data_IF_756625562487
#
_entry.id   IF_756625562487
#
_cell.length_a   1.000
_cell.length_b   1.000
_cell.length_c   1.000
_cell.angle_alpha   90.00
_cell.angle_beta   90.00
_cell.angle_gamma   90.00
#
_symmetry.space_group_name_H-M   'P 1'
#
loop_
_entity.id
_entity.type
_entity.pdbx_description
1 polymer ?
#
# COMPACT_ATOMS: atom_id res chain seq x y z
N UNK A 1 8.14 -9.30 -27.18
CA UNK A 1 6.45 -7.84 -26.41
C UNK A 1 5.69 -8.56 -26.53
N UNK A 2 5.52 -10.31 -26.54
CA UNK A 2 4.29 -10.72 -26.38
C UNK A 2 4.62 -11.66 -24.70
N UNK A 3 5.96 -11.60 -24.19
CA UNK A 3 6.26 -12.35 -22.85
C UNK A 3 5.95 -11.99 -22.12
N UNK A 4 6.05 -10.36 -21.55
CA UNK A 4 5.38 -9.60 -20.65
C UNK A 4 3.89 -9.30 -20.23
N UNK A 5 3.10 -9.95 -20.91
CA UNK A 5 1.67 -10.45 -20.88
C UNK A 5 1.21 -10.99 -20.19
N UNK A 6 1.86 -12.33 -19.99
CA UNK A 6 1.79 -13.52 -19.04
C UNK A 6 1.81 -13.45 -17.67
N UNK A 7 2.90 -12.77 -17.59
CA UNK A 7 2.97 -12.20 -15.95
C UNK A 7 2.05 -11.51 -15.38
N UNK A 8 1.58 -10.55 -16.32
CA UNK A 8 0.89 -9.31 -15.70
C UNK A 8 -0.49 -10.13 -15.52
N UNK A 9 -1.41 -11.41 -16.39
CA UNK A 9 -2.48 -11.68 -16.04
C UNK A 9 -2.06 -12.94 -15.25
N UNK A 10 -0.94 -13.65 -14.34
CA UNK A 10 -1.25 -14.04 -13.33
C UNK A 10 -1.33 -13.14 -11.89
N UNK A 11 -0.62 -11.66 -11.78
CA UNK A 11 -1.47 -10.83 -10.98
C UNK A 11 -2.61 -10.92 -10.46
N UNK A 12 -3.50 -10.52 -11.88
CA UNK A 12 -4.55 -9.98 -12.10
C UNK A 12 -5.46 -10.99 -11.80
N UNK A 13 -4.95 -12.29 -12.84
CA UNK A 13 -5.97 -13.43 -12.38
C UNK A 13 -5.77 -13.87 -10.75
N UNK A 14 -4.42 -13.97 -10.18
CA UNK A 14 -4.90 -13.97 -8.82
C UNK A 14 -5.73 -13.37 -7.79
N UNK A 15 -5.54 -12.00 -8.47
CA UNK A 15 -6.83 -10.77 -7.43
C UNK A 15 -8.27 -11.32 -8.29
N UNK A 16 -8.33 -12.24 -8.96
CA UNK A 16 -9.41 -12.45 -9.40
C UNK A 16 -10.04 -13.79 -8.87
N UNK A 17 -8.99 -14.83 -8.40
CA UNK A 17 -9.30 -16.26 -7.69
C UNK A 17 -9.45 -15.50 -6.15
N UNK A 18 -9.34 -14.30 -5.56
CA UNK A 18 -10.31 -14.51 -3.98
C UNK A 18 -11.48 -14.96 -4.07
N UNK A 19 -12.40 -15.44 -4.88
CA UNK A 19 -13.62 -16.11 -4.77
C UNK A 19 -13.89 -17.48 -4.17
N UNK A 20 -14.49 -17.20 -2.72
CA UNK A 20 -14.69 -18.02 -1.89
C UNK A 20 -13.97 -19.70 -1.63
N UNK A 21 -13.54 -19.80 -0.37
CA UNK A 21 -12.85 -21.11 -0.39
C UNK A 21 -13.99 -21.56 -0.26
N UNK A 22 -14.32 -22.91 -1.46
CA UNK A 22 -15.52 -23.84 -1.19
C UNK A 22 -16.50 -24.34 -2.17
N UNK A 23 -15.76 -23.82 -3.71
CA UNK A 23 -15.70 -24.77 -4.72
C UNK A 23 -14.87 -25.15 -5.59
N UNK A 24 -13.90 -26.14 -5.37
CA UNK A 24 -13.20 -26.58 -6.54
C UNK A 24 -13.90 -27.51 -7.79
N UNK A 25 -13.88 -26.96 -8.79
CA UNK A 25 -14.46 -27.71 -9.97
C UNK A 25 -12.94 -28.50 -10.54
N UNK A 26 -13.55 -29.45 -10.72
CA UNK A 26 -12.36 -30.70 -11.30
C UNK A 26 -11.51 -30.41 -11.91
N UNK A 27 -11.69 -29.08 -12.92
CA UNK A 27 -10.92 -28.93 -14.34
C UNK A 27 -10.11 -27.63 -14.00
N UNK A 28 -9.56 -26.56 -13.06
CA UNK A 28 -9.08 -25.59 -12.75
C UNK A 28 -7.04 -26.42 -12.91
N UNK A 29 -6.73 -26.36 -14.33
CA UNK A 29 -5.23 -26.69 -14.17
C UNK A 29 -4.43 -25.54 -14.05
N UNK A 30 -4.59 -24.53 -12.92
CA UNK A 30 -3.40 -23.86 -13.32
C UNK A 30 -2.00 -24.13 -13.37
N UNK A 31 -1.24 -23.88 -14.17
CA UNK A 31 0.05 -24.14 -14.67
C UNK A 31 0.91 -22.85 -14.17
N UNK A 32 1.70 -23.10 -13.30
CA UNK A 32 2.59 -21.33 -12.60
C UNK A 32 4.28 -22.43 -13.19
N UNK A 33 5.26 -21.31 -13.48
CA UNK A 33 6.23 -21.36 -13.30
C UNK A 33 6.82 -21.29 -12.23
N UNK A 34 7.32 -21.94 -11.38
CA UNK A 34 7.87 -22.32 -10.18
C UNK A 34 9.22 -21.79 -9.83
N UNK A 35 10.17 -21.36 -11.17
CA UNK A 35 11.31 -20.98 -10.83
C UNK A 35 11.44 -19.14 -11.15
N UNK A 36 11.20 -18.81 -10.06
CA UNK A 36 11.71 -17.04 -9.90
C UNK A 36 13.21 -16.66 -10.00
N UNK A 37 13.91 -17.43 -11.13
CA UNK A 37 15.41 -17.19 -10.97
C UNK A 37 15.81 -17.57 -11.93
N UNK A 38 15.57 -18.01 -12.90
CA UNK A 38 16.18 -18.88 -14.23
C UNK A 38 15.18 -19.55 -15.41
N UNK A 39 14.81 -18.08 -15.82
CA UNK A 39 14.31 -18.68 -17.58
C UNK A 39 15.39 -17.99 -18.25
N UNK A 40 15.53 -19.09 -19.16
CA UNK A 40 16.99 -18.97 -19.78
C UNK A 40 15.82 -18.04 -21.26
N UNK A 41 16.88 -17.02 -21.92
CA UNK A 41 16.72 -16.28 -22.42
C UNK A 41 16.09 -16.44 -23.97
N UNK A 42 16.71 -18.13 -24.52
CA UNK A 42 16.26 -18.61 -25.44
C UNK A 42 14.29 -19.57 -25.32
N UNK A 43 13.90 -18.93 -24.67
CA UNK A 43 12.69 -19.98 -24.51
C UNK A 43 11.62 -20.14 -25.23
N UNK A 44 11.94 -21.44 -25.80
CA UNK A 44 10.15 -22.50 -26.45
C UNK A 44 9.51 -22.83 -26.48
N UNK A 45 8.35 -22.29 -26.70
CA UNK A 45 7.12 -22.77 -26.35
C UNK A 45 6.67 -24.41 -26.81
N UNK A 46 7.84 -24.54 -27.66
CA UNK A 46 7.14 -26.08 -28.74
C UNK A 46 8.61 -26.66 -28.73
N UNK A 47 9.51 -26.32 -27.15
CA UNK A 47 10.38 -27.43 -26.76
C UNK A 47 9.93 -28.71 -26.16
N UNK A 48 10.52 -30.25 -26.46
CA UNK A 48 9.51 -31.28 -25.69
C UNK A 48 10.67 -31.22 -24.37
N UNK A 49 10.98 -30.22 -23.74
CA UNK A 49 11.80 -30.35 -22.65
C UNK A 49 10.88 -29.42 -21.26
N UNK A 50 9.53 -29.24 -22.20
CA UNK A 50 8.71 -27.75 -21.39
C UNK A 50 7.81 -28.79 -20.28
N UNK A 51 7.87 -30.14 -20.28
CA UNK A 51 6.90 -30.97 -19.43
C UNK A 51 7.39 -31.12 -18.24
N UNK A 52 8.83 -30.75 -18.09
CA UNK A 52 9.39 -31.07 -16.58
C UNK A 52 9.28 -30.08 -16.08
N UNK A 53 9.09 -28.73 -16.12
CA UNK A 53 8.98 -27.91 -15.72
C UNK A 53 7.36 -27.46 -14.98
N UNK A 54 6.46 -28.32 -15.12
CA UNK A 54 4.93 -28.03 -14.50
C UNK A 54 4.94 -29.45 -13.85
N UNK A 55 5.56 -29.47 -12.77
CA UNK A 55 4.80 -30.27 -11.63
C UNK A 55 3.30 -29.54 -11.12
N UNK A 56 2.15 -30.03 -11.07
CA UNK A 56 1.25 -30.26 -10.40
C UNK A 56 1.45 -29.65 -9.09
N UNK A 57 0.88 -27.85 -8.68
CA UNK A 57 0.91 -27.39 -7.23
C UNK A 57 0.18 -27.94 -6.47
N UNK A 58 0.82 -27.70 -4.93
CA UNK A 58 -0.11 -28.74 -4.13
C UNK A 58 -0.98 -27.41 -3.91
N UNK A 59 -2.22 -27.93 -3.22
CA UNK A 59 -3.42 -27.35 -3.13
C UNK A 59 -2.42 -25.66 -1.98
N UNK A 60 -1.72 -26.16 -0.81
CA UNK A 60 -0.85 -25.47 -0.11
C UNK A 60 0.18 -24.07 -0.99
N UNK A 61 0.72 -25.05 -1.98
CA UNK A 61 1.71 -23.80 -3.36
C UNK A 61 0.61 -23.10 -3.77
N UNK A 62 -0.40 -23.00 -4.13
CA UNK A 62 -1.30 -22.40 -5.16
C UNK A 62 -1.69 -21.16 -4.15
N UNK A 63 -2.50 -21.32 -3.07
CA UNK A 63 -2.60 -20.62 -1.80
C UNK A 63 -1.68 -19.80 -1.28
N UNK A 64 -0.44 -20.46 -1.52
CA UNK A 64 0.79 -19.05 -0.94
C UNK A 64 1.43 -18.39 -2.09
N UNK A 65 1.17 -19.29 -3.58
CA UNK A 65 1.33 -18.04 -4.39
C UNK A 65 0.52 -17.05 -4.96
N UNK A 66 -0.95 -17.30 -4.71
CA UNK A 66 -1.63 -16.06 -4.52
C UNK A 66 -1.79 -15.54 -3.45
N UNK A 67 -1.46 -15.49 -2.24
CA UNK A 67 -0.95 -14.66 -1.49
C UNK A 67 0.34 -13.86 -1.23
N UNK A 68 1.22 -14.78 -1.80
CA UNK A 68 2.79 -13.51 -2.87
C UNK A 68 2.23 -12.85 -3.74
N UNK A 69 1.63 -13.27 -4.49
CA UNK A 69 0.96 -12.18 -5.85
C UNK A 69 0.66 -10.88 -5.14
N UNK A 70 -0.78 -11.02 -4.05
CA UNK A 70 -1.23 -10.37 -3.82
C UNK A 70 0.00 -9.27 -2.60
N UNK A 71 0.99 -9.98 -1.64
CA UNK A 71 1.80 -8.80 -1.01
C UNK A 71 2.78 -8.75 -1.90
N UNK A 72 2.79 -9.03 -3.07
CA UNK A 72 3.88 -8.70 -4.47
C UNK A 72 3.44 -6.76 -4.65
N UNK A 73 2.20 -6.86 -4.85
CA UNK A 73 1.39 -5.21 -4.87
C UNK A 73 1.95 -4.11 -4.38
N UNK A 74 2.96 -4.62 -3.06
CA UNK A 74 3.78 -3.52 -2.37
C UNK A 74 4.69 -2.94 -3.18
N UNK A 75 4.91 -3.82 -4.65
CA UNK A 75 6.22 -3.06 -4.82
C UNK A 75 5.86 -1.36 -5.72
N UNK A 76 4.38 -1.65 -6.07
CA UNK A 76 3.76 -0.41 -6.53
C UNK A 76 4.36 0.62 -5.47
N UNK A 77 3.97 0.68 -4.43
CA UNK A 77 4.41 1.97 -3.51
C UNK A 77 5.91 2.44 -2.42
N UNK A 78 6.08 0.87 -2.43
CA UNK A 78 7.39 0.86 -1.94
C UNK A 78 8.37 0.92 -2.27
N UNK A 79 10.30 0.48 -2.26
CA UNK A 79 10.99 0.68 -3.17
C UNK A 79 11.08 -1.37 -2.98
N UNK A 80 11.91 -1.65 -4.17
CA UNK A 80 11.92 -3.14 -3.96
C UNK A 80 13.05 -3.58 -2.31
N UNK A 81 13.72 -3.24 -1.96
CA UNK A 81 14.30 -3.35 -0.93
C UNK A 81 13.13 -3.47 0.30
N UNK A 82 12.45 -2.70 0.55
CA UNK A 82 11.50 -2.71 1.43
C UNK A 82 10.97 -4.22 1.19
N UNK A 83 10.38 -4.76 0.03
CA UNK A 83 9.74 -6.11 -0.08
C UNK A 83 10.54 -7.30 0.26
N UNK A 84 12.00 -7.27 -0.26
CA UNK A 84 12.88 -8.20 0.27
C UNK A 84 13.05 -8.09 1.92
N UNK A 85 13.25 -6.88 2.50
CA UNK A 85 13.34 -6.73 3.50
C UNK A 85 12.05 -7.62 4.69
N UNK A 86 11.03 -7.40 4.08
CA UNK A 86 9.19 -8.21 4.47
C UNK A 86 9.07 -9.18 4.75
N UNK A 87 9.81 -10.02 3.25
CA UNK A 87 9.64 -11.25 3.36
C UNK A 87 9.76 -12.05 3.91
N UNK A 88 10.11 -12.23 5.15
CA UNK A 88 10.18 -13.32 6.43
C UNK A 88 8.92 -12.98 7.05
N UNK A 89 7.83 -11.93 7.34
CA UNK A 89 7.13 -11.41 7.77
C UNK A 89 5.83 -11.59 6.98
N UNK A 90 6.28 -11.72 5.62
CA UNK A 90 5.51 -11.88 4.46
C UNK A 90 4.88 -13.24 4.89
N UNK A 91 6.09 -14.60 5.07
CA UNK A 91 6.11 -16.19 5.53
C UNK A 91 5.14 -16.01 6.78
N UNK A 92 5.41 -15.08 7.45
CA UNK A 92 4.67 -15.47 8.94
C UNK A 92 3.54 -15.23 9.05
N UNK A 93 3.12 -14.08 8.12
CA UNK A 93 1.64 -13.44 7.85
C UNK A 93 0.61 -14.62 7.14
N UNK A 94 1.33 -15.01 6.29
CA UNK A 94 0.30 -16.24 5.79
C UNK A 94 -0.10 -17.38 6.60
N UNK A 95 0.94 -17.76 7.66
CA UNK A 95 0.55 -19.06 8.89
C UNK A 95 -0.37 -18.46 9.57
N UNK A 96 -0.22 -16.93 9.85
CA UNK A 96 -1.23 -16.69 10.46
C UNK A 96 -2.67 -16.58 10.03
N UNK A 97 -2.89 -16.37 8.79
CA UNK A 97 -3.86 -15.93 8.19
C UNK A 97 -4.70 -17.06 7.85
N UNK A 98 -4.28 -18.14 7.47
CA UNK A 98 -4.70 -19.39 7.03
C UNK A 98 -4.46 -20.47 8.19
N UNK A 99 -4.43 -20.44 9.54
CA UNK A 99 -4.62 -20.72 10.87
C UNK A 99 -3.62 -22.35 10.74
N UNK A 100 -2.59 -21.78 10.40
CA UNK A 100 -1.43 -22.99 10.65
C UNK A 100 -1.03 -24.15 9.23
N UNK A 101 -1.83 -23.77 8.50
CA UNK A 101 -0.74 -24.19 7.20
C UNK A 101 0.55 -23.64 6.78
N UNK A 102 1.31 -25.05 6.65
CA UNK A 102 2.91 -24.70 7.04
C UNK A 102 3.29 -23.96 5.91
N UNK A 103 3.95 -22.80 5.68
CA UNK A 103 4.74 -22.29 5.08
C UNK A 103 5.09 -22.94 4.10
N UNK A 104 5.25 -22.91 2.81
CA UNK A 104 5.85 -23.65 1.76
C UNK A 104 7.65 -23.32 2.02
N UNK A 105 8.41 -24.43 2.74
CA UNK A 105 10.19 -23.43 3.09
C UNK A 105 10.76 -23.89 1.41
N UNK A 106 10.43 -24.46 0.46
CA UNK A 106 10.78 -24.26 -1.19
C UNK A 106 10.59 -22.72 -1.28
N UNK A 107 9.73 -22.00 -1.16
CA UNK A 107 10.03 -20.62 -1.99
C UNK A 107 10.56 -19.80 -2.02
N UNK A 108 11.71 -19.16 -2.48
CA UNK A 108 12.77 -18.33 -2.00
C UNK A 108 12.18 -16.93 -1.96
N UNK A 109 13.57 -16.58 -1.67
CA UNK A 109 13.24 -14.87 -1.17
C UNK A 109 13.20 -14.26 -2.27
N UNK A 110 12.43 -13.49 -3.16
CA UNK A 110 12.55 -13.02 -4.23
C UNK A 110 13.88 -12.05 -4.74
N UNK A 111 14.51 -12.10 -5.11
CA UNK A 111 15.97 -11.19 -5.71
C UNK A 111 15.73 -9.91 -6.14
N UNK A 112 16.54 -9.29 -5.55
CA UNK A 112 16.21 -7.50 -5.75
C UNK A 112 16.07 -7.05 -6.90
N UNK A 113 16.91 -7.87 -8.25
CA UNK A 113 16.80 -7.35 -9.50
C UNK A 113 15.46 -7.80 -10.20
N UNK A 114 15.21 -8.42 -9.70
CA UNK A 114 13.80 -8.98 -9.92
C UNK A 114 12.64 -8.43 -9.81
N UNK A 115 12.51 -7.98 -8.59
CA UNK A 115 11.54 -6.59 -8.01
C UNK A 115 11.84 -5.60 -8.71
N UNK A 116 13.18 -5.12 -9.07
CA UNK A 116 13.55 -3.58 -9.71
C UNK A 116 12.65 -4.16 -11.33
N UNK A 117 12.97 -4.80 -11.93
CA UNK A 117 12.61 -5.13 -13.10
C UNK A 117 10.94 -5.32 -13.05
N UNK A 118 10.15 -5.84 -12.34
CA UNK A 118 8.79 -6.13 -11.83
C UNK A 118 8.04 -4.71 -11.51
N UNK A 119 8.54 -4.07 -11.00
CA UNK A 119 8.24 -2.56 -10.51
C UNK A 119 8.24 -1.94 -11.96
N UNK A 120 9.27 -1.89 -12.63
CA UNK A 120 9.79 -0.63 -14.02
C UNK A 120 8.56 -1.32 -15.07
N UNK A 121 7.81 -2.68 -15.07
CA UNK A 121 6.94 -3.52 -16.28
C UNK A 121 5.53 -2.57 -15.49
N UNK A 122 5.36 -2.44 -14.10
CA UNK A 122 4.03 -2.10 -13.44
C UNK A 122 4.01 -0.73 -14.15
N UNK A 123 5.05 0.36 -13.68
CA UNK A 123 5.56 1.34 -14.46
C UNK A 123 5.22 1.86 -15.68
N UNK A 124 6.13 0.91 -16.41
CA UNK A 124 5.34 1.21 -18.24
C UNK A 124 4.28 0.82 -18.40
N UNK A 125 3.30 -0.22 -17.62
CA UNK A 125 1.89 -0.64 -18.46
C UNK A 125 0.67 0.13 -17.50
N UNK A 126 0.53 1.27 -17.85
CA UNK A 126 -0.19 1.98 -16.37
C UNK A 126 -1.71 1.64 -16.35
N UNK A 127 -2.05 1.00 -17.58
CA UNK A 127 -3.45 0.15 -17.51
C UNK A 127 -3.78 -0.65 -16.61
N UNK A 128 -2.45 -1.62 -16.73
CA UNK A 128 -2.75 -2.58 -15.71
C UNK A 128 -2.48 -1.96 -14.32
N UNK A 129 -1.52 -0.99 -13.93
CA UNK A 129 -1.90 -0.73 -12.88
C UNK A 129 -3.33 -0.22 -12.18
N UNK A 130 -3.95 0.57 -13.30
CA UNK A 130 -5.25 1.41 -12.97
C UNK A 130 -6.18 0.20 -13.16
N UNK A 131 -6.18 -1.13 -13.76
CA UNK A 131 -7.12 -2.27 -13.60
C UNK A 131 -6.88 -2.44 -11.94
N UNK A 132 -5.61 -3.07 -12.15
CA UNK A 132 -5.51 -3.46 -10.41
C UNK A 132 -5.73 -2.47 -9.25
N UNK A 133 -5.97 -1.57 -9.49
CA UNK A 133 -6.32 -0.51 -8.27
C UNK A 133 -7.94 -0.41 -8.20
N UNK A 134 -8.44 -0.61 -9.57
CA UNK A 134 -9.73 -0.68 -9.46
C UNK A 134 -10.57 -2.21 -8.94
N UNK A 135 -9.59 -3.24 -8.62
CA UNK A 135 -9.63 -4.26 -7.98
C UNK A 135 -9.77 -4.20 -6.76
N UNK A 136 -8.82 -3.36 -6.53
CA UNK A 136 -8.30 -3.22 -4.95
C UNK A 136 -9.53 -2.88 -4.62
N UNK A 137 -10.13 -1.59 -5.18
CA UNK A 137 -11.34 -0.81 -4.49
C UNK A 137 -12.74 -1.70 -4.41
N UNK A 138 -12.52 -2.23 -5.46
CA UNK A 138 -13.65 -2.87 -5.50
C UNK A 138 -13.90 -4.28 -4.44
N UNK A 139 -12.76 -4.88 -4.16
CA UNK A 139 -12.09 -5.82 -3.43
C UNK A 139 -12.87 -4.83 -2.02
N UNK A 140 -12.32 -3.69 -1.34
CA UNK A 140 -11.91 -2.97 -0.20
C UNK A 140 -14.25 -2.36 0.15
N UNK A 141 -14.63 -2.68 -0.98
CA UNK A 141 -16.15 -2.22 -0.68
C UNK A 141 -17.15 -3.39 -0.92
N UNK A 142 -16.50 -4.33 -1.22
CA UNK A 142 -17.51 -6.02 -1.37
C UNK A 142 -17.09 -6.84 0.43
N UNK A 143 -15.77 -6.24 1.18
CA UNK A 143 -15.26 -6.88 1.92
C UNK A 143 -15.59 -6.14 3.14
N UNK A 144 -16.32 -5.68 3.47
CA UNK A 144 -16.34 -4.58 4.67
C UNK A 144 -16.66 -5.06 5.86
N UNK A 145 -16.87 -6.40 6.73
CA UNK A 145 -17.14 -6.67 7.37
C UNK A 145 -15.41 -7.25 8.43
N UNK A 146 -15.51 -5.91 9.20
CA UNK A 146 -14.73 -5.91 10.00
C UNK A 146 -14.74 -7.02 11.17
N UNK A 147 -13.35 -7.98 11.35
CA UNK A 147 -13.19 -8.81 12.49
C UNK A 147 -13.03 -9.96 11.29
N UNK A 148 -13.39 -10.60 10.06
CA UNK A 148 -13.23 -11.42 9.20
C UNK A 148 -12.06 -11.47 8.72
N UNK A 149 -11.28 -12.90 8.36
CA UNK A 149 -10.12 -13.07 7.97
C UNK A 149 -9.67 -12.08 6.33
N UNK A 150 -10.88 -12.57 5.62
CA UNK A 150 -10.92 -11.91 4.19
C UNK A 150 -10.74 -10.05 4.57
N UNK A 151 -11.55 -9.52 5.39
CA UNK A 151 -11.19 -7.93 5.85
C UNK A 151 -9.77 -7.80 5.99
N UNK A 152 -9.21 -8.17 7.11
CA UNK A 152 -7.84 -8.37 7.59
C UNK A 152 -6.92 -8.75 6.59
N UNK A 153 -7.41 -9.54 5.66
CA UNK A 153 -6.86 -9.93 4.64
C UNK A 153 -6.18 -8.65 3.18
N UNK A 154 -7.34 -8.15 2.77
CA UNK A 154 -7.77 -7.44 2.30
C UNK A 154 -6.60 -5.75 3.07
N UNK A 155 -6.92 -5.65 3.53
CA UNK A 155 -6.28 -4.81 4.23
C UNK A 155 -4.68 -4.70 4.46
N UNK A 156 -4.35 -5.98 5.07
CA UNK A 156 -2.57 -6.64 5.18
C UNK A 156 -2.09 -6.05 3.65
N UNK A 157 -2.72 -7.19 2.20
CA UNK A 157 -1.62 -7.16 1.04
C UNK A 157 -2.22 -5.81 0.20
N UNK A 158 -3.31 -5.16 0.55
CA UNK A 158 -3.83 -3.91 -0.17
C UNK A 158 -3.84 -2.26 0.35
N UNK A 159 -4.59 -2.40 1.14
CA UNK A 159 -5.19 -1.24 1.07
C UNK A 159 -3.60 -0.37 2.06
N UNK A 160 -3.30 -1.26 3.85
CA UNK A 160 -2.40 -0.30 4.44
C UNK A 160 -1.34 -0.52 3.23
N UNK A 161 -0.52 -1.38 2.50
CA UNK A 161 0.76 -1.29 1.61
C UNK A 161 0.52 0.27 0.51
N UNK A 162 -0.74 0.12 -0.15
CA UNK A 162 -0.78 1.14 -1.28
C UNK A 162 -1.96 2.53 -1.11
N UNK A 163 -2.91 2.62 0.03
CA UNK A 163 -3.25 3.83 0.16
C UNK A 163 -2.75 4.87 0.84
N UNK A 164 -2.80 6.01 0.51
CA UNK A 164 -2.40 7.49 0.67
C UNK A 164 -0.62 7.39 0.33
N UNK A 165 -0.79 6.43 -0.52
CA UNK A 165 0.78 6.47 -1.09
C UNK A 165 1.66 7.89 -1.72
N UNK A 166 2.23 8.49 -1.51
CA UNK A 166 3.15 9.83 -1.98
C UNK A 166 1.90 11.03 -0.74
N UNK A 167 0.48 10.27 -0.32
CA UNK A 167 -0.21 11.83 0.07
C UNK A 167 -0.11 11.78 1.94
N UNK A 168 1.61 11.60 2.29
CA UNK A 168 1.56 11.28 3.78
C UNK A 168 0.95 12.33 4.40
N UNK A 169 0.85 13.49 3.95
CA UNK A 169 0.16 14.96 4.67
C UNK A 169 -0.88 14.54 5.28
N UNK A 170 -1.65 13.91 3.88
CA UNK A 170 -2.95 13.88 4.43
C UNK A 170 -3.50 12.47 5.59
N UNK A 171 -2.73 11.25 5.31
CA UNK A 171 -2.66 10.64 6.32
C UNK A 171 -2.51 10.83 7.63
N UNK A 172 -1.32 11.48 7.94
CA UNK A 172 -1.23 12.08 9.28
C UNK A 172 -1.90 13.11 9.24
N UNK A 173 -2.96 14.06 8.75
CA UNK A 173 -3.58 14.72 9.28
C UNK A 173 -5.04 13.99 9.48
N UNK A 174 -5.35 13.18 8.95
CA UNK A 174 -6.48 12.37 9.94
C UNK A 174 -6.24 11.10 10.61
N UNK A 175 -4.78 11.27 11.28
CA UNK A 175 -4.01 10.79 12.00
C UNK A 175 -4.11 11.75 13.20
N UNK A 176 -3.90 12.91 13.38
CA UNK A 176 -4.18 13.92 13.95
C UNK A 176 -5.31 14.40 14.65
N UNK A 177 -6.44 14.14 13.31
CA UNK A 177 -7.87 14.27 13.78
C UNK A 177 -8.74 13.13 14.05
N UNK A 178 -8.09 11.94 14.49
CA UNK A 178 -8.92 10.51 15.09
C UNK A 178 -8.16 11.44 16.41
N UNK A 179 -6.84 11.30 16.73
CA UNK A 179 -5.87 11.18 18.22
C UNK A 179 -6.70 13.04 19.01
N UNK A 180 -7.06 13.67 18.70
CA UNK A 180 -7.34 14.84 18.70
C UNK A 180 -9.16 14.90 18.73
N UNK A 181 -10.17 14.13 18.07
CA UNK A 181 -11.47 13.56 17.92
C UNK A 181 -12.45 15.27 17.26
N UNK A 182 -11.37 16.21 16.86
CA UNK A 182 -12.05 17.35 16.57
C UNK A 182 -12.20 17.38 14.45
N UNK A 183 -13.03 18.16 14.60
CA UNK A 183 -13.15 17.88 13.29
C UNK A 183 -12.30 18.94 11.97
N UNK A 184 -12.40 18.51 10.83
CA UNK A 184 -11.52 19.08 9.57
C UNK A 184 -11.38 20.59 9.53
N UNK A 185 -12.69 20.97 9.72
CA UNK A 185 -12.79 22.93 9.80
C UNK A 185 -12.11 23.37 11.24
N UNK A 186 -11.99 22.14 12.43
CA UNK A 186 -11.26 22.97 13.68
C UNK A 186 -9.68 23.06 13.18
N UNK A 187 -9.54 21.94 12.94
CA UNK A 187 -7.73 21.27 12.22
C UNK A 187 -7.10 22.09 11.24
N UNK A 188 -7.89 22.56 10.39
CA UNK A 188 -7.66 23.80 9.71
C UNK A 188 -7.91 24.87 9.61
N UNK A 189 -8.14 25.51 10.86
CA UNK A 189 -8.33 26.68 10.64
C UNK A 189 -7.07 27.35 11.76
N UNK A 190 -6.79 25.76 12.72
CA UNK A 190 -5.18 25.92 13.50
C UNK A 190 -4.50 25.84 13.08
N UNK A 191 -4.00 25.34 11.59
CA UNK A 191 -3.02 25.11 11.30
C UNK A 191 -2.86 26.08 9.93
N UNK A 192 -3.96 27.27 10.22
CA UNK A 192 -3.89 28.03 8.99
C UNK A 192 -2.88 29.28 8.93
N UNK A 193 -1.86 29.03 8.36
CA UNK A 193 -1.06 29.88 7.87
C UNK A 193 -0.30 30.52 6.59
N UNK A 194 0.14 30.96 6.15
CA UNK A 194 0.72 31.23 4.65
C UNK A 194 1.47 30.15 3.98
N UNK A 195 2.54 29.71 4.93
CA UNK A 195 3.13 28.05 4.70
C UNK A 195 2.43 26.89 4.25
N UNK A 196 1.23 26.58 5.20
CA UNK A 196 0.43 25.42 4.77
C UNK A 196 -0.72 26.07 4.00
N UNK A 197 -1.08 26.92 3.34
CA UNK A 197 -2.17 27.89 2.70
C UNK A 197 -2.97 26.46 1.62
N UNK A 198 -1.97 26.06 0.79
CA UNK A 198 -2.17 25.44 -0.40
C UNK A 198 -2.49 23.63 0.02
N UNK A 199 -2.01 22.64 0.96
CA UNK A 199 -1.94 22.18 1.90
C UNK A 199 -3.34 21.69 2.22
N UNK A 200 -3.90 22.65 3.13
CA UNK A 200 -4.90 22.68 4.15
C UNK A 200 -6.08 23.08 3.11
N UNK A 201 -6.39 23.60 1.83
CA UNK A 201 -7.33 24.10 0.86
C UNK A 201 -7.41 22.55 0.18
N UNK A 202 -6.72 21.78 0.05
CA UNK A 202 -6.42 20.57 -0.81
C UNK A 202 -7.35 19.36 0.04
N UNK A 203 -6.57 19.27 1.37
CA UNK A 203 -7.26 18.33 2.69
C UNK A 203 -8.46 19.21 3.06
N UNK A 204 -8.91 20.34 2.72
CA UNK A 204 -10.32 20.63 2.84
C UNK A 204 -11.32 20.07 1.31
N UNK A 205 -11.14 20.57 1.03
CA UNK A 205 -11.29 20.24 -0.68
C UNK A 205 -11.74 18.55 -0.40
N UNK A 206 -10.75 17.41 -0.33
CA UNK A 206 -10.96 16.16 0.33
C UNK A 206 -11.80 15.49 1.01
N UNK A 207 -11.89 16.14 2.19
CA UNK A 207 -12.64 15.87 2.82
C UNK A 207 -14.35 16.31 3.15
N UNK A 208 -14.69 16.95 1.85
CA UNK A 208 -16.03 17.59 1.26
C UNK A 208 -16.28 17.12 0.46
N UNK A 209 -15.31 16.36 -0.62
CA UNK A 209 -16.03 15.92 -1.83
C UNK A 209 -15.45 14.51 -1.70
N UNK A 210 -14.63 14.05 -1.64
CA UNK A 210 -14.07 12.55 -1.64
C UNK A 210 -13.88 11.48 0.06
N UNK A 211 -13.59 12.05 0.97
CA UNK A 211 -13.41 11.18 1.82
C UNK A 211 -15.07 11.73 2.73
N UNK A 212 -16.04 11.31 2.10
CA UNK A 212 -17.32 11.75 3.13
C UNK A 212 -17.68 10.84 3.74
N UNK A 213 -16.93 9.66 3.73
CA UNK A 213 -17.53 8.39 4.37
C UNK A 213 -19.06 8.33 4.33
N UNK A 214 -19.50 7.09 4.79
CA UNK A 214 -20.95 6.50 4.75
C UNK A 214 -21.27 5.77 2.93
N UNK A 215 -21.79 5.43 2.46
CA UNK A 215 -22.29 4.83 1.19
C UNK A 215 -22.18 5.90 -0.12
N UNK A 216 -21.68 7.14 0.04
CA UNK A 216 -21.11 8.27 -1.06
C UNK A 216 -19.70 8.65 -1.23
N UNK A 217 -18.76 7.53 -0.38
CA UNK A 217 -17.39 8.17 -0.46
C UNK A 217 -16.93 6.88 -1.43
N UNK A 218 -15.38 7.63 -1.84
CA UNK A 218 -15.58 6.91 -2.79
C UNK A 218 -13.75 6.81 -2.79
N UNK A 219 -13.64 5.59 -2.33
CA UNK A 219 -12.54 5.31 -1.77
C UNK A 219 -10.91 4.78 -2.60
N UNK A 220 -11.26 5.00 -3.77
CA UNK A 220 -10.19 5.11 -5.14
C UNK A 220 -9.17 6.90 -4.70
N UNK A 221 -10.09 7.56 -3.99
CA UNK A 221 -8.95 8.83 -3.56
C UNK A 221 -7.84 8.22 -3.36
N UNK A 222 -7.95 7.46 -2.09
CA UNK A 222 -6.78 7.15 -1.33
C UNK A 222 -5.65 6.44 -2.18
N UNK A 223 -6.33 6.08 -3.43
CA UNK A 223 -4.99 5.46 -4.54
C UNK A 223 -4.83 6.40 -5.73
N UNK A 224 -5.14 7.50 -5.07
CA UNK A 224 -4.96 8.63 -6.83
C UNK A 224 -3.58 8.48 -6.75
N UNK A 225 -2.57 8.98 -6.44
CA UNK A 225 -0.85 9.24 -6.87
C UNK A 225 -0.41 7.93 -7.50
N UNK A 226 -1.12 6.24 -7.35
CA UNK A 226 -0.77 5.31 -8.10
C UNK A 226 -1.25 5.72 -9.60
N UNK A 227 -2.49 6.10 -9.61
CA UNK A 227 -3.33 6.55 -11.12
C UNK A 227 -2.49 6.91 -11.68
N UNK A 228 -1.94 8.71 -10.92
CA UNK A 228 -1.14 9.67 -11.74
C UNK A 228 -0.29 10.47 -11.05
N UNK A 229 0.49 11.15 -11.53
CA UNK A 229 1.42 12.07 -10.96
C UNK A 229 0.82 13.40 -10.60
N UNK A 230 -0.15 13.70 -11.31
CA UNK A 230 -0.75 14.78 -11.35
C UNK A 230 -2.17 14.99 -9.81
N UNK A 231 -2.46 14.36 -9.47
CA UNK A 231 -3.59 13.82 -8.12
C UNK A 231 -2.65 14.54 -6.81
N UNK A 232 -3.64 15.68 -6.76
CA UNK A 232 -3.14 16.15 -5.02
C UNK A 232 -1.57 16.64 -5.26
N UNK A 233 -1.06 17.44 -6.31
CA UNK A 233 -0.01 17.52 -6.04
C UNK A 233 0.74 18.51 -4.89
N UNK A 234 0.05 19.33 -4.02
CA UNK A 234 0.06 20.14 -2.82
C UNK A 234 0.45 19.41 -1.64
N UNK A 235 -0.23 18.10 -1.15
CA UNK A 235 -0.04 17.23 -0.15
C UNK A 235 0.89 16.36 -0.99
N UNK A 236 1.93 16.31 -1.33
CA UNK A 236 2.41 15.50 -1.97
C UNK A 236 3.76 15.86 -1.02
N UNK A 237 4.33 14.44 -0.46
CA UNK A 237 5.60 14.43 0.44
C UNK A 237 6.86 15.36 0.27
N UNK A 238 7.11 15.17 -1.16
CA UNK A 238 8.05 16.06 -1.73
C UNK A 238 7.61 17.55 -1.51
N UNK A 239 6.22 18.26 -1.74
CA UNK A 239 5.92 19.25 -2.05
C UNK A 239 5.95 20.24 -0.98
N UNK A 240 5.28 19.04 -0.34
CA UNK A 240 4.89 19.78 1.65
C UNK A 240 5.71 19.41 2.72
N UNK A 241 6.71 19.24 2.45
CA UNK A 241 7.65 18.28 3.29
C UNK A 241 7.83 18.97 4.62
N UNK A 242 7.94 20.17 5.61
CA UNK A 242 7.45 21.69 6.38
C UNK A 242 6.31 20.86 6.97
N UNK A 243 4.95 20.87 6.55
CA UNK A 243 3.88 20.58 6.12
C UNK A 243 3.45 19.03 7.05
N UNK A 244 4.20 18.37 6.09
CA UNK A 244 4.20 16.50 7.12
C UNK A 244 5.03 16.67 8.47
N UNK A 245 6.13 17.44 8.61
CA UNK A 245 7.16 17.37 9.65
C UNK A 245 6.02 17.71 10.71
N UNK A 246 5.16 18.79 10.73
CA UNK A 246 4.48 19.63 11.61
C UNK A 246 3.47 18.77 12.26
N UNK A 247 2.79 18.13 11.41
CA UNK A 247 1.87 16.98 11.61
C UNK A 247 2.47 15.84 12.19
N UNK A 248 3.36 15.57 11.60
CA UNK A 248 4.40 14.65 12.43
C UNK A 248 4.76 15.09 14.05
N UNK A 249 4.96 15.93 14.22
CA UNK A 249 5.60 16.57 15.60
C UNK A 249 4.60 17.44 16.42
N UNK A 250 2.78 17.32 15.53
CA UNK A 250 2.15 16.96 16.69
C UNK A 250 1.54 15.56 17.22
N UNK A 251 1.37 14.74 16.18
CA UNK A 251 1.29 13.50 16.67
C UNK A 251 2.19 13.00 17.73
N UNK A 252 3.57 12.63 18.00
CA UNK A 252 4.64 12.78 18.55
C UNK A 252 4.44 13.34 19.91
N UNK A 253 3.03 14.14 20.16
CA UNK A 253 2.83 14.83 21.25
C UNK A 253 1.74 14.19 22.33
N UNK A 254 1.09 13.03 21.38
CA UNK A 254 0.26 12.32 21.64
C UNK A 254 0.62 10.87 21.64
N UNK A 255 1.95 10.93 21.39
CA UNK A 255 2.75 9.21 21.79
C UNK A 255 3.12 9.56 22.99
N UNK A 256 2.93 8.27 23.91
CA UNK A 256 3.32 7.43 25.04
C UNK A 256 5.38 7.48 24.85
N UNK A 257 6.31 7.44 25.62
CA UNK A 257 7.36 7.48 25.62
C UNK A 257 7.72 5.78 25.56
N UNK A 258 8.08 5.26 24.30
CA UNK A 258 8.64 3.84 24.06
C UNK A 258 7.56 3.29 22.67
N UNK A 259 6.98 4.29 22.43
CA UNK A 259 5.95 3.36 21.45
C UNK A 259 6.83 3.48 19.93
N UNK A 260 6.72 2.39 19.46
CA UNK A 260 7.44 2.02 18.14
C UNK A 260 7.46 2.48 16.89
N UNK A 261 6.12 3.11 16.81
CA UNK A 261 6.22 4.41 15.94
C UNK A 261 6.42 5.50 15.74
N UNK A 262 7.71 6.13 15.32
CA UNK A 262 7.90 7.26 14.85
C UNK A 262 7.41 7.85 13.96
N UNK A 263 6.33 8.61 13.73
CA UNK A 263 5.97 9.93 12.86
C UNK A 263 6.81 10.62 11.82
N UNK A 264 8.50 10.61 12.53
CA UNK A 264 9.30 11.50 12.23
C UNK A 264 9.99 10.64 11.24
N UNK A 265 9.97 9.36 11.24
CA UNK A 265 10.80 8.42 10.16
C UNK A 265 10.35 8.62 8.65
N UNK A 266 9.87 9.27 8.13
CA UNK A 266 9.47 9.64 7.30
C UNK A 266 10.82 10.41 6.30
N UNK A 267 10.65 9.41 5.07
CA UNK A 267 12.02 9.91 3.96
C UNK A 267 12.07 11.21 3.74
N UNK A 268 12.94 12.44 3.78
CA UNK A 268 13.30 13.82 3.37
C UNK A 268 12.83 14.63 4.63
N UNK A 269 12.35 14.25 5.38
CA UNK A 269 11.84 15.42 6.61
C UNK A 269 13.44 15.77 7.03
N UNK A 270 14.67 15.04 7.07
CA UNK A 270 16.03 15.28 7.39
C UNK A 270 16.61 16.50 6.35
N UNK A 271 15.84 17.02 5.46
CA UNK A 271 16.57 18.12 4.53
C UNK A 271 15.95 19.63 4.46
N UNK A 272 14.82 19.49 6.02
CA UNK A 272 14.21 20.63 6.73
C UNK A 272 15.56 21.10 7.28
N UNK A 273 15.81 22.37 7.23
CA UNK A 273 16.50 23.05 8.14
C UNK A 273 16.21 23.91 9.35
N UNK A 274 17.35 24.00 10.33
CA UNK A 274 16.87 23.96 11.95
C UNK A 274 15.71 25.43 12.10
N UNK A 275 15.83 26.35 11.50
CA UNK A 275 14.94 27.55 11.49
C UNK A 275 12.89 27.42 11.24
N UNK A 276 13.76 26.45 10.20
CA UNK A 276 12.27 26.13 9.59
C UNK A 276 11.59 24.45 10.58
N UNK A 277 12.43 23.72 11.02
CA UNK A 277 11.81 23.34 12.07
C UNK A 277 11.53 23.75 13.50
N UNK A 278 12.45 24.64 13.82
CA UNK A 278 11.75 25.44 15.16
C UNK A 278 10.83 26.03 14.40
N UNK A 279 10.20 26.53 13.71
CA UNK A 279 9.09 27.39 13.32
C UNK A 279 7.87 26.34 13.49
N UNK A 280 8.06 25.17 12.60
CA UNK A 280 7.06 23.94 12.65
C UNK A 280 6.65 23.62 14.14
N UNK A 281 7.87 23.21 15.06
CA UNK A 281 7.37 23.00 15.96
C UNK A 281 6.98 23.97 17.23
N UNK A 282 6.91 25.30 16.89
CA UNK A 282 6.26 26.26 17.37
C UNK A 282 4.66 26.46 16.73
N UNK A 283 4.63 26.15 15.91
CA UNK A 283 3.00 25.75 15.13
C UNK A 283 2.50 24.71 16.06
N UNK A 284 3.17 23.41 15.90
CA UNK A 284 2.52 22.05 16.49
C UNK A 284 2.25 22.10 17.76
N UNK A 285 3.20 23.28 18.78
CA UNK A 285 2.87 23.26 20.43
C UNK A 285 1.77 23.90 20.20
N UNK A 286 1.56 25.05 19.69
CA UNK A 286 0.34 25.61 19.80
C UNK A 286 -0.77 25.13 19.33
N UNK A 287 -1.01 24.23 18.41
CA UNK A 287 -2.14 23.07 18.00
C UNK A 287 -2.32 22.20 18.88
N UNK A 288 -1.63 22.07 19.47
CA UNK A 288 -1.44 20.68 20.63
C UNK A 288 -2.14 21.69 22.24
N UNK A 289 -1.34 22.87 22.44
CA UNK A 289 -2.18 23.60 23.50
C UNK A 289 -3.69 23.82 23.31
N UNK A 290 -3.86 24.38 22.08
CA UNK A 290 -5.47 24.32 22.14
C UNK A 290 -6.14 23.50 22.09
N UNK A 291 -5.65 22.37 21.95
CA UNK A 291 -6.32 20.84 21.72
C UNK A 291 -6.51 20.43 23.33
N UNK A 292 -5.28 20.53 24.09
CA UNK A 292 -5.60 20.39 25.51
C UNK A 292 -6.46 21.60 26.43
N UNK A 293 -6.44 22.62 26.19
CA UNK A 293 -7.54 23.72 26.94
C UNK A 293 -8.44 23.42 26.73
N UNK A 294 -9.50 22.81 25.50
CA UNK A 294 -10.70 22.61 25.14
C UNK A 294 -10.69 21.52 26.08
#
# INVERSE_FOLDING_TARGET
>A
MSECWSECEMIIAGACYLRKPGRSSPDDRLIYATNFGSVPLDWNPNSSRVVDYYRPLSATDRAFGLFICGFLFKILSKPSQNVVQSWSHAKESYSHFYSSRETPKHWPKPQLSWLDCLKNQFCLVKRANQTALRVVNNLEMVYTDVGTVEYALIRYLFVTPLSFTGMHAYKLFCDVKEKTGQETAWLVRQLWCSEFRYELKTIYDISQNWDLGGPNANPVFRYARLLGPQYFPEIQTKSCTNFVYCLARILSRFELPGSNSNPEQIAGLDRINDWMKAKMDGIASNVYMKFASN
#
